data_IF_985121380303
#
_entry.id   IF_985121380303
#
_cell.length_a   1.000
_cell.length_b   1.000
_cell.length_c   1.000
_cell.angle_alpha   90.00
_cell.angle_beta   90.00
_cell.angle_gamma   90.00
#
_symmetry.space_group_name_H-M   'P 1'
#
loop_
_entity.id
_entity.type
_entity.pdbx_description
1 polymer ?
#
# COMPACT_ATOMS: atom_id res chain seq x y z
N UNK A 1 -32.48 -50.27 15.42
CA UNK A 1 -32.95 -49.37 14.17
C UNK A 1 -32.19 -48.66 13.49
N UNK A 2 -32.79 -48.01 12.48
CA UNK A 2 -32.14 -46.96 11.32
C UNK A 2 -32.37 -45.59 11.53
N UNK A 3 -31.86 -44.77 10.99
CA UNK A 3 -32.24 -43.49 10.88
C UNK A 3 -31.02 -43.05 9.97
N UNK A 4 -32.16 -41.90 8.74
CA UNK A 4 -31.04 -41.16 7.76
C UNK A 4 -30.05 -39.78 9.06
N UNK A 5 -29.16 -39.85 8.19
CA UNK A 5 -28.27 -38.76 8.70
C UNK A 5 -27.70 -37.93 7.49
N UNK A 6 -27.72 -36.84 7.89
CA UNK A 6 -26.99 -35.79 6.91
C UNK A 6 -26.24 -34.55 7.59
N UNK A 7 -25.19 -34.05 7.05
CA UNK A 7 -24.16 -32.56 7.48
C UNK A 7 -24.77 -32.08 6.60
N UNK A 8 -25.57 -30.51 7.02
CA UNK A 8 -25.50 -29.41 6.15
C UNK A 8 -25.32 -28.45 6.08
N UNK A 9 -24.78 -27.41 5.46
CA UNK A 9 -24.24 -26.61 4.92
C UNK A 9 -25.18 -24.89 5.97
N UNK A 10 -24.64 -24.66 6.53
CA UNK A 10 -25.39 -23.13 6.77
C UNK A 10 -24.70 -21.73 6.08
N UNK A 11 -23.42 -21.74 7.16
CA UNK A 11 -22.56 -20.27 6.96
C UNK A 11 -21.08 -21.14 6.73
N UNK A 12 -21.25 -22.38 7.32
CA UNK A 12 -20.11 -22.95 7.21
C UNK A 12 -19.97 -24.53 6.26
N UNK A 13 -19.22 -24.92 4.96
CA UNK A 13 -19.01 -25.17 4.19
C UNK A 13 -18.48 -26.33 4.58
N UNK A 14 -19.34 -27.88 4.33
CA UNK A 14 -18.31 -28.78 4.16
C UNK A 14 -17.29 -29.24 2.76
N UNK A 15 -17.35 -30.70 3.13
CA UNK A 15 -16.21 -31.30 1.86
C UNK A 15 -14.64 -31.04 2.77
N UNK A 16 -14.16 -30.96 3.93
CA UNK A 16 -13.17 -30.54 4.21
C UNK A 16 -12.28 -28.88 4.27
N UNK A 17 -13.37 -28.07 3.99
CA UNK A 17 -13.19 -26.59 4.22
C UNK A 17 -13.03 -25.90 5.54
N UNK A 18 -14.72 -25.83 6.24
CA UNK A 18 -14.43 -25.81 7.45
C UNK A 18 -14.75 -27.14 8.52
N UNK A 19 -15.51 -27.97 7.80
CA UNK A 19 -15.64 -29.64 8.44
C UNK A 19 -15.85 -30.82 7.11
N UNK A 20 -15.40 -31.51 8.24
CA UNK A 20 -15.69 -32.81 7.44
C UNK A 20 -17.24 -33.33 7.51
N UNK A 21 -17.56 -33.55 6.33
CA UNK A 21 -19.09 -33.40 5.79
C UNK A 21 -19.43 -35.18 6.14
N UNK A 22 -18.04 -35.84 5.30
CA UNK A 22 -18.28 -37.43 5.02
C UNK A 22 -17.90 -38.16 6.73
N UNK A 23 -18.64 -38.64 7.29
CA UNK A 23 -18.37 -38.98 8.19
C UNK A 23 -17.96 -40.95 8.40
N UNK A 24 -17.45 -41.43 9.13
CA UNK A 24 -16.90 -42.75 8.99
C UNK A 24 -17.59 -43.39 10.41
N UNK A 25 -17.52 -44.41 10.27
CA UNK A 25 -18.33 -45.38 11.52
C UNK A 25 -17.21 -44.59 12.78
N UNK A 26 -16.43 -44.55 12.26
CA UNK A 26 -15.20 -43.81 13.86
C UNK A 26 -15.93 -42.46 14.64
N UNK A 27 -16.58 -42.05 13.70
CA UNK A 27 -17.54 -40.44 14.18
C UNK A 27 -18.71 -40.93 15.38
N UNK A 28 -18.43 -42.03 15.72
CA UNK A 28 -20.33 -42.44 16.43
C UNK A 28 -19.56 -43.57 17.55
N UNK A 29 -20.26 -42.78 18.93
CA UNK A 29 -19.85 -43.71 20.07
C UNK A 29 -21.04 -44.94 19.74
N UNK A 30 -20.60 -46.02 20.98
CA UNK A 30 -21.54 -46.90 21.19
C UNK A 30 -22.63 -47.84 20.31
N UNK A 31 -21.20 -48.11 19.16
CA UNK A 31 -21.35 -49.30 18.21
C UNK A 31 -22.03 -48.79 17.08
N UNK A 32 -22.52 -47.35 16.79
CA UNK A 32 -23.42 -47.43 15.59
C UNK A 32 -22.27 -46.66 14.63
N UNK A 33 -23.37 -47.18 13.61
CA UNK A 33 -22.19 -47.34 12.19
C UNK A 33 -23.00 -46.46 11.27
N UNK A 34 -22.25 -46.17 10.39
CA UNK A 34 -22.72 -44.82 8.88
C UNK A 34 -22.22 -46.02 7.92
N UNK A 35 -23.64 -46.04 6.67
CA UNK A 35 -23.83 -46.61 5.63
C UNK A 35 -24.38 -45.71 4.36
N UNK A 36 -23.82 -44.74 3.67
CA UNK A 36 -25.16 -44.35 2.62
C UNK A 36 -25.82 -43.34 3.60
N UNK A 37 -25.24 -42.64 4.46
CA UNK A 37 -26.24 -41.32 5.23
C UNK A 37 -27.27 -42.14 5.80
N UNK A 38 -27.06 -43.67 6.24
CA UNK A 38 -27.85 -44.16 7.00
C UNK A 38 -27.27 -44.56 8.64
N UNK A 39 -27.56 -44.37 9.31
CA UNK A 39 -26.93 -45.21 11.14
C UNK A 39 -27.92 -45.94 11.19
N UNK A 40 -26.93 -47.52 11.60
CA UNK A 40 -27.35 -48.16 12.57
C UNK A 40 -27.17 -48.05 13.90
N UNK A 41 -28.36 -47.75 14.47
CA UNK A 41 -28.19 -47.65 16.19
C UNK A 41 -28.53 -49.17 16.73
N UNK A 42 -27.21 -49.96 17.65
CA UNK A 42 -27.42 -51.48 18.13
C UNK A 42 -28.38 -51.35 19.09
N UNK A 43 -29.13 -52.80 19.43
CA UNK A 43 -30.00 -53.12 20.41
C UNK A 43 -29.71 -52.52 21.88
N UNK A 44 -31.02 -51.85 22.60
CA UNK A 44 -30.05 -51.59 23.79
C UNK A 44 -29.62 -49.72 24.09
N UNK A 45 -29.21 -49.40 23.02
CA UNK A 45 -28.19 -48.22 22.94
C UNK A 45 -29.47 -47.23 22.96
N UNK A 46 -29.49 -46.40 23.79
CA UNK A 46 -30.39 -45.07 24.06
C UNK A 46 -29.98 -43.24 23.65
N UNK A 47 -28.59 -43.35 23.89
CA UNK A 47 -27.60 -42.21 23.40
C UNK A 47 -26.54 -42.59 22.59
N UNK A 48 -25.71 -41.86 21.70
CA UNK A 48 -24.35 -41.66 21.22
C UNK A 48 -24.54 -40.61 20.89
N UNK A 49 -22.95 -40.89 20.68
CA UNK A 49 -22.24 -38.90 20.26
C UNK A 49 -21.96 -39.02 18.91
N UNK A 50 -21.97 -37.81 18.11
CA UNK A 50 -21.69 -37.77 16.93
C UNK A 50 -20.29 -36.71 16.93
N UNK A 51 -19.54 -37.15 16.59
CA UNK A 51 -18.09 -35.98 16.52
C UNK A 51 -18.23 -35.74 14.87
N UNK A 52 -17.99 -34.50 15.04
CA UNK A 52 -17.44 -33.86 13.43
C UNK A 52 -16.29 -32.98 13.83
N UNK A 53 -15.36 -33.79 12.69
CA UNK A 53 -13.97 -32.72 12.64
C UNK A 53 -14.30 -31.39 12.11
N UNK A 54 -13.70 -30.37 12.62
CA UNK A 54 -13.77 -29.24 11.97
C UNK A 54 -12.72 -28.75 11.62
N UNK A 55 -11.62 -28.37 10.30
CA UNK A 55 -10.89 -27.40 9.73
C UNK A 55 -10.08 -26.51 10.43
N UNK A 56 -8.82 -26.51 10.51
CA UNK A 56 -8.54 -25.55 10.97
C UNK A 56 -7.31 -24.58 9.99
N UNK A 57 -7.23 -23.29 9.83
CA UNK A 57 -6.43 -22.71 8.82
C UNK A 57 -5.74 -20.94 9.51
N UNK A 58 -5.85 -19.99 8.94
CA UNK A 58 -5.64 -18.60 9.45
C UNK A 58 -5.85 -17.48 9.23
N UNK A 59 -7.30 -17.98 8.15
CA UNK A 59 -8.05 -17.02 7.45
C UNK A 59 -8.85 -16.39 9.19
N UNK A 60 -8.81 -14.88 9.25
CA UNK A 60 -9.76 -14.20 10.13
C UNK A 60 -11.13 -14.34 9.43
N UNK A 61 -12.39 -15.20 10.28
CA UNK A 61 -13.25 -15.41 9.95
C UNK A 61 -14.34 -15.24 10.69
N UNK A 62 -15.73 -15.36 10.13
CA UNK A 62 -16.93 -14.73 11.57
C UNK A 62 -17.33 -16.18 11.73
N UNK A 63 -17.37 -17.02 13.32
CA UNK A 63 -18.25 -17.76 13.74
C UNK A 63 -19.09 -18.34 12.59
N UNK A 64 -18.99 -19.92 12.85
CA UNK A 64 -19.83 -20.50 11.35
C UNK A 64 -20.51 -21.17 11.80
N UNK A 65 -22.05 -21.82 11.22
CA UNK A 65 -22.65 -22.79 11.29
C UNK A 65 -23.18 -23.86 10.58
N UNK A 66 -23.37 -25.07 10.94
CA UNK A 66 -23.78 -26.23 10.56
C UNK A 66 -25.17 -26.74 10.65
N UNK A 67 -26.03 -27.47 10.12
CA UNK A 67 -26.63 -28.67 10.53
C UNK A 67 -26.80 -29.94 10.64
N UNK A 68 -26.61 -30.69 11.63
CA UNK A 68 -26.70 -32.05 12.39
C UNK A 68 -28.20 -32.60 11.94
N UNK A 69 -28.45 -33.39 11.00
CA UNK A 69 -29.80 -34.12 10.94
C UNK A 69 -29.78 -35.48 11.17
N UNK A 70 -30.73 -35.88 12.21
CA UNK A 70 -30.96 -37.68 12.46
C UNK A 70 -32.20 -37.66 12.63
N UNK A 71 -32.78 -38.63 11.45
CA UNK A 71 -34.37 -38.95 11.04
C UNK A 71 -35.04 -37.49 11.10
N UNK A 72 -36.06 -36.84 12.13
CA UNK A 72 -36.55 -35.95 11.94
C UNK A 72 -36.33 -35.42 13.16
N UNK A 73 -34.81 -35.21 13.74
CA UNK A 73 -34.43 -34.20 15.13
C UNK A 73 -33.28 -33.66 13.97
N UNK A 74 -32.84 -32.02 14.40
CA UNK A 74 -31.89 -31.87 14.02
C UNK A 74 -31.07 -30.92 14.96
N UNK A 75 -29.66 -30.89 14.82
CA UNK A 75 -28.91 -29.81 15.90
C UNK A 75 -28.05 -28.97 15.35
N UNK A 76 -27.53 -27.61 15.46
CA UNK A 76 -26.98 -26.40 15.42
C UNK A 76 -25.43 -27.24 15.94
N UNK A 77 -24.36 -27.20 14.94
CA UNK A 77 -22.88 -27.00 15.64
C UNK A 77 -22.48 -25.75 15.00
N UNK A 78 -21.75 -25.15 16.09
CA UNK A 78 -21.02 -24.34 15.31
C UNK A 78 -19.59 -24.34 15.81
N UNK A 79 -18.75 -23.55 14.77
CA UNK A 79 -17.50 -23.60 14.58
C UNK A 79 -17.35 -22.06 14.96
N UNK A 80 -16.18 -22.14 15.84
CA UNK A 80 -15.59 -20.56 16.20
C UNK A 80 -14.29 -20.13 15.55
N UNK A 81 -14.29 -19.01 14.80
CA UNK A 81 -12.66 -18.84 14.21
C UNK A 81 -11.97 -18.15 15.67
N UNK A 82 -10.83 -18.58 15.48
CA UNK A 82 -9.86 -18.50 16.58
C UNK A 82 -8.74 -17.56 15.95
N UNK A 83 -8.69 -17.17 14.73
CA UNK A 83 -7.50 -16.48 14.05
C UNK A 83 -7.75 -14.87 14.15
N UNK A 84 -6.93 -14.12 13.97
CA UNK A 84 -6.37 -13.09 14.45
C UNK A 84 -7.39 -12.04 13.31
N UNK A 85 -7.92 -10.70 13.53
CA UNK A 85 -8.08 -10.11 12.12
C UNK A 85 -6.84 -9.62 12.07
N UNK A 86 -6.57 -9.30 10.26
CA UNK A 86 -5.50 -9.13 9.76
C UNK A 86 -4.79 -7.65 10.31
N UNK A 87 -3.66 -7.43 10.66
CA UNK A 87 -3.03 -6.53 10.58
C UNK A 87 -1.73 -6.21 9.44
N UNK A 88 -1.13 -4.54 9.68
CA UNK A 88 0.25 -4.47 8.49
C UNK A 88 1.31 -5.25 8.89
N UNK A 89 2.12 -5.87 8.40
CA UNK A 89 3.22 -6.66 9.04
C UNK A 89 3.66 -6.19 8.71
N UNK A 90 4.16 -5.38 7.21
CA UNK A 90 5.57 -4.58 6.73
C UNK A 90 4.72 -3.43 5.49
N UNK A 91 5.37 -2.66 5.46
CA UNK A 91 5.05 -1.36 4.25
C UNK A 91 6.96 -1.09 3.68
N UNK A 92 7.06 -1.78 2.37
CA UNK A 92 8.51 -1.49 1.66
C UNK A 92 8.71 -0.06 1.51
N UNK A 93 9.81 0.08 1.69
CA UNK A 93 10.58 1.43 1.74
C UNK A 93 10.69 1.42 0.07
N UNK A 94 10.41 2.56 -0.98
CA UNK A 94 10.79 2.94 -2.16
C UNK A 94 11.90 3.59 -2.83
N UNK A 95 12.73 3.86 -3.60
CA UNK A 95 13.83 5.08 -3.85
C UNK A 95 13.66 4.77 -5.36
N UNK A 96 13.75 6.14 -6.26
CA UNK A 96 13.22 6.06 -7.63
C UNK A 96 13.84 7.44 -8.29
N UNK A 97 14.58 7.62 -9.38
CA UNK A 97 14.70 8.77 -10.01
C UNK A 97 13.48 9.42 -10.30
N UNK A 98 13.55 11.00 -10.29
CA UNK A 98 12.14 11.65 -10.07
C UNK A 98 11.55 11.14 -12.20
N UNK A 99 10.19 11.54 -11.79
CA UNK A 99 9.47 11.29 -13.47
C UNK A 99 9.10 9.69 -13.42
N UNK A 100 9.55 8.62 -12.67
CA UNK A 100 9.47 7.15 -12.39
C UNK A 100 8.64 7.21 -11.15
N UNK A 101 7.84 5.69 -10.92
CA UNK A 101 6.78 5.29 -9.88
C UNK A 101 7.67 4.61 -9.12
N UNK A 102 7.60 5.49 -7.83
CA UNK A 102 7.88 4.55 -6.24
C UNK A 102 6.70 3.64 -6.11
N UNK A 103 7.00 2.15 -5.82
CA UNK A 103 6.54 0.99 -5.40
C UNK A 103 6.57 0.84 -4.05
N UNK A 104 5.45 0.84 -3.44
CA UNK A 104 5.44 0.14 -1.94
C UNK A 104 4.75 -1.10 -2.15
N UNK A 105 5.46 -2.13 -1.37
CA UNK A 105 4.84 -3.16 -1.23
C UNK A 105 4.15 -3.15 0.55
N UNK A 106 2.65 -3.06 0.46
CA UNK A 106 2.59 -3.57 2.14
C UNK A 106 1.76 -5.11 1.69
N UNK A 107 2.55 -5.57 3.18
CA UNK A 107 1.97 -7.02 3.57
C UNK A 107 1.08 -7.06 4.85
N UNK A 108 0.30 -7.38 5.00
CA UNK A 108 -0.91 -8.20 6.55
C UNK A 108 -0.31 -9.23 6.48
N UNK A 109 -0.27 -9.52 7.88
CA UNK A 109 -0.57 -10.81 8.79
C UNK A 109 -1.18 -12.47 8.12
N UNK A 110 -1.97 -12.16 7.62
CA UNK A 110 -3.08 -13.26 7.53
C UNK A 110 -3.97 -12.94 6.82
N UNK A 111 -4.79 -13.32 5.90
CA UNK A 111 -6.43 -13.07 5.11
C UNK A 111 -7.38 -13.05 6.09
N UNK A 112 -8.28 -12.31 5.60
CA UNK A 112 -9.46 -12.15 6.13
C UNK A 112 -10.35 -12.59 5.14
N UNK A 113 -11.84 -13.61 5.47
CA UNK A 113 -12.79 -13.48 4.28
C UNK A 113 -13.80 -12.23 4.29
N UNK A 114 -13.34 -11.66 5.09
CA UNK A 114 -14.17 -9.94 4.68
C UNK A 114 -13.21 -8.74 4.70
N UNK A 115 -14.07 -7.42 4.10
CA UNK A 115 -12.96 -6.58 4.31
C UNK A 115 -12.44 -5.93 5.17
N UNK A 116 -11.03 -5.71 5.10
CA UNK A 116 -10.37 -5.41 6.39
C UNK A 116 -10.02 -3.72 5.78
N UNK A 117 -10.35 -2.76 6.99
CA UNK A 117 -9.78 -1.37 7.06
C UNK A 117 -8.63 -1.05 7.62
N UNK A 118 -7.63 0.02 6.78
CA UNK A 118 -6.45 0.50 7.54
C UNK A 118 -6.72 2.16 7.56
N UNK A 119 -5.94 3.05 8.45
CA UNK A 119 -5.71 4.36 8.35
C UNK A 119 -4.22 4.26 6.92
N UNK A 120 -4.51 5.11 6.33
CA UNK A 120 -3.53 5.48 5.96
C UNK A 120 -2.92 6.84 5.55
N UNK A 121 -1.97 7.90 5.19
CA UNK A 121 -1.23 8.38 5.01
C UNK A 121 -0.25 8.53 4.42
N UNK A 122 -0.01 9.66 3.19
CA UNK A 122 1.03 10.04 2.48
C UNK A 122 1.36 11.35 2.59
N UNK A 123 2.78 11.66 3.14
CA UNK A 123 3.56 13.12 3.00
C UNK A 123 4.65 13.32 4.28
N UNK A 124 4.82 14.00 4.25
CA UNK A 124 5.40 14.86 6.01
C UNK A 124 6.89 14.50 6.07
N UNK A 125 7.38 14.39 4.41
CA UNK A 125 8.91 14.62 4.37
C UNK A 125 8.99 16.04 3.65
N UNK A 126 10.47 16.35 2.87
CA UNK A 126 10.46 17.37 1.92
C UNK A 126 9.81 17.37 0.59
N UNK A 127 9.79 16.12 0.20
CA UNK A 127 8.76 16.05 -1.12
C UNK A 127 7.56 16.27 -1.08
N UNK A 128 6.79 17.44 -1.53
CA UNK A 128 5.75 18.03 -1.69
C UNK A 128 4.79 16.96 -2.25
N UNK A 129 3.30 16.76 -2.31
CA UNK A 129 2.29 15.89 -2.79
C UNK A 129 1.84 17.09 -3.95
N UNK A 130 1.82 16.76 -5.28
CA UNK A 130 0.99 17.40 -5.95
C UNK A 130 2.12 18.39 -7.50
N UNK A 131 3.40 18.17 -6.42
CA UNK A 131 4.38 19.03 -7.18
C UNK A 131 5.82 18.06 -7.56
N UNK A 132 6.20 17.17 -6.51
CA UNK A 132 6.94 15.85 -6.80
C UNK A 132 6.68 14.76 -6.69
N UNK A 133 5.39 14.41 -6.49
CA UNK A 133 4.20 13.45 -6.69
C UNK A 133 2.80 13.73 -6.95
N UNK A 134 2.58 12.30 -7.64
CA UNK A 134 1.07 12.53 -7.53
C UNK A 134 0.24 11.87 -6.75
N UNK A 135 -0.78 12.73 -6.09
CA UNK A 135 -1.99 12.17 -5.23
C UNK A 135 -3.07 12.39 -5.58
N UNK A 136 -4.20 11.57 -5.39
CA UNK A 136 -3.67 10.20 -4.65
C UNK A 136 -2.98 9.33 -5.71
N UNK A 137 -1.93 8.60 -4.79
CA UNK A 137 -1.44 7.66 -4.98
C UNK A 137 -2.26 6.33 -6.11
N UNK A 138 -1.91 5.26 -6.64
CA UNK A 138 -2.89 3.90 -7.37
C UNK A 138 -2.73 2.64 -6.23
N UNK A 139 -3.25 1.96 -6.30
CA UNK A 139 -3.21 0.69 -5.16
C UNK A 139 -3.81 -0.64 -6.20
N UNK A 140 -2.81 -2.03 -5.82
CA UNK A 140 -2.79 -3.17 -6.76
C UNK A 140 -4.33 -3.81 -5.55
N UNK A 141 -4.72 -4.88 -6.43
CA UNK A 141 -5.55 -5.97 -5.90
C UNK A 141 -6.93 -5.46 -5.32
N UNK A 142 -7.56 -4.70 -6.10
CA UNK A 142 -8.63 -4.02 -5.50
C UNK A 142 -8.77 -2.89 -4.38
N UNK A 143 -7.74 -2.99 -3.95
CA UNK A 143 -7.50 -1.88 -2.77
C UNK A 143 -7.81 -0.34 -2.94
N UNK A 144 -8.85 0.25 -2.53
CA UNK A 144 -9.74 1.54 -2.28
C UNK A 144 -9.32 2.43 -1.37
N UNK A 145 -8.73 3.62 -1.70
CA UNK A 145 -8.96 4.61 -0.72
C UNK A 145 -10.01 5.66 -0.62
N UNK A 146 -10.65 5.80 0.61
CA UNK A 146 -11.39 6.85 0.79
C UNK A 146 -11.36 7.58 2.12
N UNK A 147 -11.47 9.25 2.06
CA UNK A 147 -11.52 9.66 3.68
C UNK A 147 -9.96 9.50 4.53
N UNK A 148 -9.21 9.12 3.83
CA UNK A 148 -7.98 8.35 4.51
C UNK A 148 -7.98 7.16 5.12
N UNK A 149 -8.92 6.14 4.40
CA UNK A 149 -9.03 5.17 4.85
C UNK A 149 -8.54 4.25 3.95
N UNK A 150 -8.10 3.00 3.86
CA UNK A 150 -8.13 1.66 2.81
C UNK A 150 -9.06 0.77 2.74
N UNK A 151 -9.64 0.43 2.25
CA UNK A 151 -10.06 -1.04 2.11
C UNK A 151 -9.66 -2.03 1.03
N UNK A 152 -9.16 -2.59 1.86
CA UNK A 152 -8.24 -3.96 1.44
C UNK A 152 -9.38 -5.29 1.04
N UNK A 153 -9.73 -5.89 0.53
CA UNK A 153 -10.88 -7.40 -0.46
C UNK A 153 -10.41 -8.18 0.70
N UNK A 154 -11.60 -9.07 0.80
CA UNK A 154 -11.19 -10.08 1.61
C UNK A 154 -10.30 -11.10 0.51
N UNK A 155 -9.44 -12.12 1.46
CA UNK A 155 -8.24 -13.12 0.77
C UNK A 155 -6.75 -12.29 0.47
N UNK A 156 -7.08 -10.88 0.61
CA UNK A 156 -6.03 -10.43 0.07
C UNK A 156 -4.82 -10.47 1.12
N UNK A 157 -3.44 -10.62 1.04
CA UNK A 157 -2.61 -11.01 2.18
C UNK A 157 -1.23 -9.81 1.48
N UNK A 158 -1.54 -9.15 0.51
CA UNK A 158 -0.44 -7.82 0.31
C UNK A 158 -0.86 -7.52 -0.87
N UNK A 159 -0.82 -5.82 -1.19
CA UNK A 159 -0.65 -5.11 -2.47
C UNK A 159 -0.15 -4.02 -2.09
N UNK A 160 0.14 -3.02 -3.52
CA UNK A 160 1.14 -2.01 -3.61
C UNK A 160 0.75 -0.84 -3.62
N UNK A 161 1.08 0.00 -3.54
CA UNK A 161 1.17 1.49 -3.38
C UNK A 161 2.07 2.13 -4.26
N UNK A 162 1.67 2.44 -5.61
CA UNK A 162 1.87 3.20 -6.37
C UNK A 162 2.05 4.60 -6.33
N UNK A 163 3.24 5.35 -6.41
CA UNK A 163 3.23 6.99 -6.24
C UNK A 163 4.00 7.25 -7.33
N UNK A 164 3.68 7.80 -8.37
CA UNK A 164 4.26 8.58 -9.81
C UNK A 164 4.86 9.59 -9.14
N UNK A 165 6.07 9.80 -9.24
CA UNK A 165 6.58 11.06 -9.00
C UNK A 165 6.71 12.29 -10.11
N UNK A 166 7.07 13.66 -9.93
CA UNK A 166 6.98 14.22 -11.04
C UNK A 166 8.21 14.28 -11.71
N UNK A 167 8.01 14.34 -12.85
CA UNK A 167 9.46 15.15 -13.78
C UNK A 167 9.41 16.80 -14.06
N UNK A 168 10.22 17.03 -13.87
CA UNK A 168 10.72 18.88 -14.34
C UNK A 168 11.95 19.03 -14.75
N UNK A 169 12.66 20.00 -14.22
CA UNK A 169 14.55 20.62 -15.20
C UNK A 169 14.55 21.77 -14.03
N UNK A 170 14.54 21.38 -12.82
CA UNK A 170 14.21 22.16 -11.51
C UNK A 170 15.36 21.46 -10.43
N UNK A 171 16.84 21.78 -10.72
CA UNK A 171 17.80 21.36 -9.89
C UNK A 171 17.59 21.49 -8.45
N UNK A 172 17.08 20.54 -7.53
CA UNK A 172 16.52 20.52 -6.41
C UNK A 172 17.62 20.27 -5.38
N UNK A 173 18.84 19.94 -5.92
CA UNK A 173 20.23 19.61 -5.40
C UNK A 173 20.45 17.78 -4.77
N UNK A 174 19.76 17.61 -3.62
CA UNK A 174 19.66 16.39 -3.22
C UNK A 174 17.96 15.77 -3.17
N UNK A 175 18.08 14.49 -2.46
CA UNK A 175 16.67 13.65 -2.66
C UNK A 175 15.94 14.00 -2.23
N UNK A 176 14.70 13.94 -2.02
CA UNK A 176 13.52 14.32 -1.62
C UNK A 176 12.33 13.32 -1.00
N UNK A 177 12.03 13.21 -0.03
CA UNK A 177 11.74 12.33 0.91
C UNK A 177 10.29 12.07 1.19
N UNK A 178 9.42 11.51 1.10
CA UNK A 178 8.15 11.20 1.95
C UNK A 178 7.81 10.17 2.57
N UNK A 179 7.08 10.39 3.45
CA UNK A 179 6.15 9.11 4.58
C UNK A 179 5.17 8.53 3.91
N UNK A 180 4.88 7.21 3.83
CA UNK A 180 3.85 6.38 3.57
C UNK A 180 3.33 5.38 4.69
N UNK A 181 2.54 5.92 5.10
CA UNK A 181 1.61 5.03 6.64
C UNK A 181 0.59 4.33 6.52
N UNK A 182 0.47 3.18 6.95
CA UNK A 182 -0.55 2.15 6.22
C UNK A 182 -0.75 0.93 7.67
N UNK A 183 -1.62 2.06 8.54
CA UNK A 183 -2.32 1.07 9.88
C UNK A 183 -1.26 1.32 10.65
N UNK A 184 0.02 2.34 10.88
CA UNK A 184 0.62 2.62 11.93
C UNK A 184 1.98 2.22 11.23
N UNK A 185 2.22 1.17 10.56
CA UNK A 185 3.48 0.98 10.14
C UNK A 185 3.93 1.92 8.87
N UNK A 186 5.04 2.29 9.11
CA UNK A 186 6.03 3.73 7.89
C UNK A 186 6.76 3.18 7.34
N UNK A 187 6.93 3.70 5.99
CA UNK A 187 8.01 3.74 5.28
C UNK A 187 8.52 4.90 4.22
N UNK A 188 9.60 4.56 4.22
CA UNK A 188 10.28 5.71 3.45
C UNK A 188 10.09 6.25 2.31
N UNK A 189 9.67 6.66 1.09
CA UNK A 189 9.96 7.24 -0.37
C UNK A 189 11.03 8.14 -0.59
N UNK A 190 11.72 7.88 -1.52
CA UNK A 190 12.86 8.58 -1.83
C UNK A 190 12.92 8.94 -3.24
N UNK A 191 12.67 10.28 -3.84
CA UNK A 191 12.84 10.77 -5.10
C UNK A 191 14.42 11.32 -5.21
N UNK A 192 15.07 11.07 -5.90
CA UNK A 192 16.32 11.49 -6.56
C UNK A 192 16.21 12.47 -7.90
N UNK A 193 16.30 13.87 -7.48
CA UNK A 193 16.68 14.96 -8.53
C UNK A 193 17.79 14.22 -9.96
N UNK A 194 17.38 13.95 -11.05
CA UNK A 194 18.31 14.06 -11.98
C UNK A 194 18.65 15.20 -12.83
N UNK A 195 18.25 16.48 -12.15
CA UNK A 195 18.81 17.70 -13.03
C UNK A 195 20.46 18.08 -12.42
N UNK A 196 21.28 18.98 -13.83
CA UNK A 196 22.17 19.27 -13.18
C UNK A 196 22.25 20.98 -12.46
N UNK A 197 23.47 21.13 -11.47
CA UNK A 197 22.79 22.40 -10.87
C UNK A 197 22.74 23.21 -12.44
N UNK A 198 22.43 24.67 -12.16
CA UNK A 198 22.41 25.64 -12.98
C UNK A 198 23.84 25.99 -13.23
N UNK A 199 24.09 26.53 -14.64
CA UNK A 199 25.11 27.00 -15.34
C UNK A 199 24.74 28.65 -16.07
N UNK A 200 25.61 29.28 -16.50
CA UNK A 200 25.33 30.17 -16.92
C UNK A 200 25.47 30.01 -18.53
N UNK A 201 24.45 29.95 -19.52
CA UNK A 201 24.05 29.68 -20.63
C UNK A 201 24.23 30.42 -21.46
N UNK A 202 24.33 31.87 -21.41
CA UNK A 202 24.56 33.45 -21.92
C UNK A 202 24.77 34.40 -21.44
N UNK A 203 25.60 35.48 -21.94
CA UNK A 203 25.66 36.90 -21.45
C UNK A 203 25.51 37.62 -22.76
N UNK A 204 24.46 38.49 -22.60
CA UNK A 204 24.16 39.76 -23.82
C UNK A 204 25.72 40.71 -24.01
N UNK A 205 25.51 41.33 -25.33
CA UNK A 205 26.75 42.15 -25.48
C UNK A 205 25.81 43.43 -25.71
N UNK A 206 25.60 44.08 -25.16
CA UNK A 206 24.49 45.33 -24.97
C UNK A 206 25.89 46.40 -25.60
N UNK A 207 25.47 47.41 -26.39
CA UNK A 207 25.95 49.02 -27.43
C UNK A 207 25.01 49.90 -26.72
N UNK A 208 25.38 50.93 -25.98
CA UNK A 208 24.95 52.45 -25.76
C UNK A 208 25.70 53.19 -26.12
N UNK A 209 25.30 54.78 -25.97
CA UNK A 209 25.91 55.51 -26.04
C UNK A 209 26.29 55.91 -24.90
N UNK A 210 27.83 56.75 -24.58
CA UNK A 210 28.15 57.30 -23.30
C UNK A 210 27.43 57.78 -22.75
N UNK A 211 26.87 57.85 -21.31
CA UNK A 211 26.14 58.83 -20.47
C UNK A 211 25.04 57.64 -20.29
N UNK A 212 25.12 56.48 -20.81
CA UNK A 212 23.89 55.79 -20.55
C UNK A 212 24.44 53.98 -19.93
N UNK A 213 23.38 53.58 -19.56
CA UNK A 213 23.57 52.73 -18.27
C UNK A 213 23.90 51.25 -19.86
N UNK A 214 24.93 50.37 -19.81
CA UNK A 214 24.95 49.35 -20.46
C UNK A 214 24.14 47.85 -19.38
N UNK A 215 22.91 47.13 -20.11
CA UNK A 215 22.07 46.35 -19.08
C UNK A 215 22.34 45.40 -20.18
N UNK A 216 23.03 44.49 -19.44
CA UNK A 216 23.19 42.64 -19.66
C UNK A 216 22.57 41.98 -19.04
N UNK A 217 21.82 40.60 -20.17
CA UNK A 217 20.88 39.50 -19.41
C UNK A 217 22.02 38.80 -19.25
N UNK A 218 21.56 37.95 -18.40
CA UNK A 218 22.12 36.78 -18.51
C UNK A 218 21.60 35.42 -18.33
N UNK A 219 21.61 34.49 -18.82
CA UNK A 219 20.69 33.51 -18.84
C UNK A 219 21.89 32.31 -17.88
N UNK A 220 20.49 31.74 -17.26
CA UNK A 220 21.13 30.24 -17.28
C UNK A 220 20.44 29.11 -17.66
N UNK A 221 21.04 27.68 -17.66
CA UNK A 221 20.83 26.72 -18.16
C UNK A 221 18.75 25.99 -17.74
N UNK A 222 18.68 26.20 -16.41
CA UNK A 222 17.96 25.79 -15.41
C UNK A 222 17.82 26.38 -14.41
N UNK A 223 16.62 26.40 -13.73
CA UNK A 223 16.21 27.37 -12.52
C UNK A 223 16.79 25.81 -11.19
N UNK A 224 17.35 26.40 -10.04
CA UNK A 224 17.70 25.67 -9.05
C UNK A 224 16.36 25.82 -7.77
N UNK A 225 16.10 25.14 -7.04
CA UNK A 225 15.32 24.91 -5.47
C UNK A 225 16.34 26.16 -4.60
N UNK A 226 17.26 26.28 -4.98
CA UNK A 226 17.95 26.81 -3.81
C UNK A 226 19.04 27.83 -4.62
N UNK A 227 19.81 28.86 -3.65
CA UNK A 227 20.75 29.48 -4.49
C UNK A 227 21.81 29.02 -5.13
N UNK A 228 22.12 29.67 -6.03
CA UNK A 228 23.45 29.13 -6.56
C UNK A 228 24.17 30.53 -7.01
N UNK A 229 25.52 30.40 -6.73
CA UNK A 229 26.49 30.87 -6.54
C UNK A 229 27.03 31.23 -7.92
N UNK A 230 27.25 32.30 -8.34
CA UNK A 230 28.91 32.18 -10.05
C UNK A 230 29.87 33.61 -9.59
N UNK A 231 30.83 32.75 -9.87
CA UNK A 231 31.67 33.89 -9.99
C UNK A 231 31.78 34.87 -11.15
N UNK A 232 31.80 36.86 -10.69
CA UNK A 232 31.75 37.47 -11.17
C UNK A 232 33.23 38.22 -11.37
N UNK A 233 33.13 39.06 -12.51
CA UNK A 233 34.29 39.84 -12.88
C UNK A 233 34.08 40.77 -14.04
N UNK A 234 34.43 42.13 -13.98
CA UNK A 234 34.30 42.77 -14.30
C UNK A 234 35.40 43.63 -14.99
N UNK A 235 35.67 43.67 -16.32
CA UNK A 235 37.13 44.35 -17.12
C UNK A 235 37.49 43.62 -18.06
N UNK A 236 38.92 43.73 -17.99
CA UNK A 236 40.11 43.24 -19.62
C UNK A 236 39.69 43.92 -20.51
N UNK A 237 38.62 44.73 -20.70
CA UNK A 237 38.52 45.28 -22.19
C UNK A 237 39.31 46.67 -22.52
N UNK A 238 39.10 47.79 -23.29
CA UNK A 238 39.77 48.80 -23.62
C UNK A 238 38.98 50.12 -22.83
N UNK A 239 38.24 49.44 -21.76
CA UNK A 239 37.40 50.82 -21.36
C UNK A 239 38.29 50.94 -20.08
N UNK A 240 38.56 52.04 -19.34
CA UNK A 240 39.26 51.65 -18.53
C UNK A 240 37.93 52.04 -16.94
N UNK A 241 38.67 51.80 -15.71
CA UNK A 241 37.67 51.83 -14.60
C UNK A 241 36.96 53.29 -14.39
N UNK A 242 37.42 54.33 -14.93
CA UNK A 242 37.01 55.61 -15.09
C UNK A 242 35.68 55.78 -16.21
N UNK A 243 35.66 54.68 -16.97
CA UNK A 243 34.88 54.69 -18.18
C UNK A 243 33.33 53.85 -17.58
N UNK A 244 33.23 53.34 -16.15
CA UNK A 244 31.89 52.69 -15.88
C UNK A 244 31.61 52.53 -14.45
N UNK A 245 30.99 52.89 -13.55
CA UNK A 245 30.89 52.33 -12.30
C UNK A 245 30.65 51.09 -11.72
N UNK A 246 30.31 51.14 -10.29
CA UNK A 246 29.78 50.06 -9.48
C UNK A 246 28.73 49.02 -10.72
N UNK A 247 28.75 47.95 -10.58
CA UNK A 247 27.59 46.96 -11.30
C UNK A 247 26.33 47.02 -9.90
N UNK A 248 24.96 47.13 -10.33
CA UNK A 248 24.00 46.87 -9.92
C UNK A 248 23.35 45.34 -10.60
N UNK A 249 22.86 44.78 -9.60
CA UNK A 249 22.14 43.64 -10.28
C UNK A 249 20.59 43.94 -9.89
N UNK A 250 19.89 42.49 -10.43
CA UNK A 250 18.01 42.60 -10.55
C UNK A 250 17.86 41.11 -9.84
N UNK A 251 16.72 41.12 -9.75
CA UNK A 251 15.94 39.81 -8.77
C UNK A 251 16.68 39.35 -7.97
N UNK A 252 16.82 40.50 -6.85
CA UNK A 252 17.94 40.04 -5.47
C UNK A 252 19.46 39.26 -5.96
N UNK A 253 19.90 39.17 -6.46
CA UNK A 253 21.33 38.74 -6.60
C UNK A 253 22.51 39.68 -6.07
#
# INVERSE_FOLDING_TARGET
TTFSMSLSDVTATGGGVDYTSTLTNAAFSNGVTIAGGVITVPAGVTSFTVTVPTSADTIDEANETYTLNVGAASGTGTINDDDNAPTISSVSAAAQIEGTTLVHTVTLSNASSSVTTFAYTLGGGSATGGTDYTTPPTFSNGVTLSGGVLSVPAGVTSFTVSVPSTLDTIDEGASETYDLSVGGVAALGTITDDDNAPTISSVSSPTVSEGSDLVYAVALSNASSSDTTFAYTLGGGSAALSDYGTPTFSNGV
#
